data_IF_869521210823
#
_entry.id   IF_869521210823
#
_cell.length_a   1.000
_cell.length_b   1.000
_cell.length_c   1.000
_cell.angle_alpha   90.00
_cell.angle_beta   90.00
_cell.angle_gamma   90.00
#
_symmetry.space_group_name_H-M   'P 1'
#
loop_
_entity.id
_entity.type
_entity.pdbx_description
1 polymer ?
#
# COMPACT_ATOMS: atom_id res chain seq x y z
N UNK A 1 -35.56 18.02 4.41
CA UNK A 1 -34.47 17.69 3.16
C UNK A 1 -33.70 17.03 3.80
N UNK A 2 -32.63 15.67 3.23
CA UNK A 2 -31.66 14.94 3.40
C UNK A 2 -30.56 15.73 2.79
N UNK A 3 -29.66 16.46 3.54
CA UNK A 3 -28.85 17.13 2.84
C UNK A 3 -28.03 16.21 1.58
N UNK A 4 -26.50 16.53 1.39
CA UNK A 4 -25.53 15.95 0.57
C UNK A 4 -25.25 14.98 1.60
N UNK A 5 -25.14 14.00 0.56
CA UNK A 5 -24.29 12.90 1.11
C UNK A 5 -22.92 13.20 1.65
N UNK A 6 -22.11 13.65 1.45
CA UNK A 6 -21.09 14.04 2.30
C UNK A 6 -21.50 14.95 3.08
N UNK A 7 -22.38 16.18 3.35
CA UNK A 7 -23.05 16.67 4.81
C UNK A 7 -23.31 15.55 5.89
N UNK A 8 -23.89 13.97 5.21
CA UNK A 8 -24.17 13.17 6.12
C UNK A 8 -23.09 12.24 6.54
N UNK A 9 -22.05 12.67 6.14
CA UNK A 9 -20.74 11.50 6.07
C UNK A 9 -20.20 12.44 7.03
N UNK A 10 -19.85 14.10 7.29
CA UNK A 10 -19.74 14.58 7.96
C UNK A 10 -20.35 15.01 9.36
N UNK A 11 -21.48 14.68 9.86
CA UNK A 11 -22.67 14.38 10.35
C UNK A 11 -22.36 12.99 11.00
N UNK A 12 -22.10 12.38 10.47
CA UNK A 12 -21.24 10.93 10.92
C UNK A 12 -20.16 10.68 11.45
N UNK A 13 -19.35 11.49 11.03
CA UNK A 13 -17.99 11.31 11.68
C UNK A 13 -17.33 12.65 12.60
N UNK A 14 -18.31 13.57 12.79
CA UNK A 14 -18.51 14.16 13.87
C UNK A 14 -18.56 13.02 15.30
N UNK A 15 -19.58 12.49 15.27
CA UNK A 15 -19.87 11.88 16.33
C UNK A 15 -19.21 10.75 16.74
N UNK A 16 -17.88 10.79 16.42
CA UNK A 16 -16.92 9.76 16.73
C UNK A 16 -15.32 10.67 16.72
N UNK A 17 -15.24 11.63 17.19
CA UNK A 17 -14.19 12.63 17.27
C UNK A 17 -12.82 12.50 17.70
N UNK A 18 -13.19 11.24 18.87
CA UNK A 18 -12.04 10.24 19.28
C UNK A 18 -11.26 9.34 18.35
N UNK A 19 -12.20 9.05 17.27
CA UNK A 19 -11.35 8.32 16.00
C UNK A 19 -11.06 8.77 14.52
N UNK A 20 -10.05 9.59 14.59
CA UNK A 20 -9.63 9.88 13.52
C UNK A 20 -9.58 9.07 12.47
N UNK A 21 -10.25 9.21 11.38
CA UNK A 21 -9.81 7.99 9.95
C UNK A 21 -8.89 7.56 10.10
N UNK A 22 -8.34 6.58 10.24
CA UNK A 22 -6.64 6.37 9.73
C UNK A 22 -6.51 5.43 8.25
N UNK A 23 -6.22 5.70 7.47
CA UNK A 23 -6.35 5.16 6.45
C UNK A 23 -5.07 5.63 5.54
N UNK A 24 -4.37 4.80 5.01
CA UNK A 24 -3.19 4.18 4.44
C UNK A 24 -3.01 5.21 2.82
N UNK A 25 -4.77 5.33 2.30
CA UNK A 25 -4.54 6.02 1.46
C UNK A 25 -4.77 7.74 1.41
N UNK A 26 -4.48 7.90 2.67
CA UNK A 26 -4.30 9.67 2.89
C UNK A 26 -3.18 10.55 2.60
N UNK A 27 -2.12 9.14 1.43
CA UNK A 27 -1.19 10.10 1.04
C UNK A 27 -1.22 10.44 -0.13
N UNK A 28 -2.61 9.82 -0.76
CA UNK A 28 -3.48 11.02 -2.05
C UNK A 28 -3.50 12.38 -1.70
N UNK A 29 -3.90 12.37 -0.47
CA UNK A 29 -4.20 13.95 -0.12
C UNK A 29 -2.71 14.61 0.74
N UNK A 30 -2.00 14.20 0.33
CA UNK A 30 -0.23 14.38 1.02
C UNK A 30 -0.55 14.69 2.64
N UNK A 31 -1.66 14.18 3.08
CA UNK A 31 -1.02 13.91 4.57
C UNK A 31 -0.23 13.62 5.30
N UNK A 32 0.34 13.81 6.52
CA UNK A 32 1.43 13.34 7.62
C UNK A 32 1.22 11.91 6.90
N UNK A 33 1.87 10.84 6.74
CA UNK A 33 2.48 9.60 6.71
C UNK A 33 2.71 9.22 8.14
N UNK A 34 1.79 8.32 9.21
CA UNK A 34 2.64 8.05 10.42
C UNK A 34 4.17 7.13 10.14
N UNK A 35 5.02 7.68 10.85
CA UNK A 35 6.21 6.63 10.50
C UNK A 35 6.90 6.39 11.77
N UNK A 36 7.57 5.86 12.35
CA UNK A 36 7.48 4.53 11.65
C UNK A 36 5.96 3.47 11.46
N UNK A 37 5.89 2.54 10.63
CA UNK A 37 4.46 1.88 10.61
C UNK A 37 4.28 0.58 11.74
N UNK A 38 2.90 1.06 12.30
CA UNK A 38 2.57 0.37 13.51
C UNK A 38 1.50 -0.32 13.02
N UNK A 39 1.13 -1.43 13.60
CA UNK A 39 -0.04 -2.31 13.23
C UNK A 39 -1.30 -1.83 13.64
N UNK A 40 -2.46 -2.37 12.77
CA UNK A 40 -3.58 -1.26 13.25
C UNK A 40 -4.42 -2.41 13.63
N UNK A 41 -5.93 -1.78 14.30
CA UNK A 41 -6.86 -3.14 15.04
C UNK A 41 -8.06 -2.56 14.29
N UNK A 42 -8.84 -3.15 13.91
CA UNK A 42 -10.17 -2.77 13.81
C UNK A 42 -11.38 -3.29 15.47
N UNK A 43 -11.66 -1.98 16.25
CA UNK A 43 -12.74 -2.02 17.22
C UNK A 43 -13.85 -1.53 16.56
N UNK A 44 -14.71 -2.21 17.65
CA UNK A 44 -16.22 -1.91 17.31
C UNK A 44 -16.50 -0.51 18.38
N UNK A 45 -16.77 0.40 17.69
CA UNK A 45 -17.34 1.65 18.75
C UNK A 45 -18.71 1.63 18.81
N UNK A 46 -19.73 1.44 18.21
CA UNK A 46 -20.94 1.60 18.36
C UNK A 46 -22.05 0.32 17.16
N UNK A 47 -23.05 0.49 17.05
CA UNK A 47 -23.85 -0.34 16.55
C UNK A 47 -25.52 0.40 16.32
N UNK A 48 -25.49 0.55 15.55
CA UNK A 48 -27.04 0.94 15.48
C UNK A 48 -28.05 0.49 14.40
N UNK A 49 -28.96 -0.44 15.34
CA UNK A 49 -30.14 -0.77 14.47
C UNK A 49 -31.39 -0.41 13.40
N UNK A 50 -31.41 -0.92 12.43
CA UNK A 50 -32.55 -0.32 11.08
C UNK A 50 -33.20 -1.50 10.52
N UNK A 51 -34.49 -1.18 10.90
CA UNK A 51 -35.30 -2.58 11.23
C UNK A 51 -34.93 -3.92 11.44
N UNK A 52 -34.88 -4.64 10.81
CA UNK A 52 -34.78 -5.84 11.56
C UNK A 52 -32.92 -6.40 11.82
N UNK A 53 -32.17 -5.17 11.31
CA UNK A 53 -30.86 -5.47 10.91
C UNK A 53 -30.05 -4.69 12.25
N UNK A 54 -29.19 -5.37 12.53
CA UNK A 54 -28.10 -4.65 13.56
C UNK A 54 -26.78 -4.14 12.86
N UNK A 55 -26.43 -2.94 12.47
CA UNK A 55 -25.06 -2.54 12.05
C UNK A 55 -24.01 -2.30 12.95
N UNK A 56 -22.97 -3.44 13.06
CA UNK A 56 -21.84 -2.89 13.79
C UNK A 56 -21.33 -1.90 12.89
N UNK A 57 -20.78 -0.56 13.94
CA UNK A 57 -19.86 0.59 13.57
C UNK A 57 -18.44 0.14 14.01
N UNK A 58 -17.15 -0.03 13.03
CA UNK A 58 -15.93 -0.05 13.32
C UNK A 58 -14.83 0.88 13.33
N UNK A 59 -14.21 1.24 13.95
CA UNK A 59 -12.72 2.58 13.69
C UNK A 59 -11.65 1.43 13.47
N UNK A 60 -11.20 1.52 12.60
CA UNK A 60 -9.03 1.35 12.59
C UNK A 60 -8.48 1.94 12.99
N UNK A 61 -7.99 2.10 14.34
CA UNK A 61 -6.78 2.09 15.37
C UNK A 61 -5.07 2.18 15.17
N UNK A 62 -4.48 2.71 15.20
CA UNK A 62 -3.26 2.76 14.97
C UNK A 62 -2.73 2.16 16.54
N UNK A 63 -1.98 0.56 16.58
CA UNK A 63 -1.69 0.22 17.96
C UNK A 63 -0.23 1.21 18.32
N UNK A 64 0.35 0.50 19.28
CA UNK A 64 1.89 1.06 19.56
C UNK A 64 2.49 -0.17 19.27
N UNK A 65 2.08 -1.19 18.46
CA UNK A 65 2.85 -2.06 17.74
C UNK A 65 3.62 -1.66 16.65
N UNK A 66 4.81 -1.95 16.54
CA UNK A 66 5.87 -1.79 14.96
C UNK A 66 5.11 -2.80 14.23
N UNK A 67 5.09 -2.37 12.81
CA UNK A 67 4.77 -3.10 11.63
C UNK A 67 6.30 -3.82 10.93
N UNK A 68 6.85 -4.59 11.99
CA UNK A 68 7.83 -5.15 11.74
C UNK A 68 8.42 -5.79 10.35
N UNK A 69 7.28 -6.50 9.82
CA UNK A 69 7.85 -6.65 8.47
C UNK A 69 6.44 -6.44 7.12
N UNK A 70 6.35 -5.03 7.54
CA UNK A 70 6.12 -4.08 5.99
C UNK A 70 7.05 -4.33 5.23
N UNK A 71 8.24 -4.68 4.85
CA UNK A 71 8.75 -4.57 3.82
C UNK A 71 9.03 -6.00 3.08
N UNK A 72 7.71 -7.21 3.56
CA UNK A 72 7.12 -7.85 2.48
C UNK A 72 5.58 -7.46 2.30
N UNK A 73 5.12 -6.46 2.17
CA UNK A 73 4.11 -6.10 1.24
C UNK A 73 4.29 -5.08 0.77
N UNK A 74 4.28 -4.88 -0.90
CA UNK A 74 4.52 -4.04 -1.88
C UNK A 74 3.73 -2.30 -1.70
N UNK A 75 2.59 -2.78 -0.75
CA UNK A 75 2.23 -1.45 -0.94
C UNK A 75 2.88 -0.66 0.04
N UNK A 76 3.43 -1.25 1.41
CA UNK A 76 3.88 -0.13 2.07
C UNK A 76 5.17 0.20 1.75
N UNK A 77 6.35 -0.58 0.97
CA UNK A 77 7.14 -0.08 0.37
C UNK A 77 7.19 1.37 -0.44
N UNK A 78 5.49 1.85 -1.58
CA UNK A 78 5.51 2.15 -1.96
C UNK A 78 4.81 3.19 -1.32
N UNK A 79 4.12 3.15 0.19
CA UNK A 79 4.04 4.38 0.79
C UNK A 79 4.70 4.37 1.54
N UNK A 80 5.98 3.95 2.03
CA UNK A 80 7.48 4.47 2.11
C UNK A 80 8.39 5.70 1.65
N UNK A 81 7.93 5.07 0.07
CA UNK A 81 8.42 5.97 -0.67
C UNK A 81 8.07 7.24 -0.91
N UNK A 82 6.54 7.06 -1.10
CA UNK A 82 6.36 8.45 -1.04
C UNK A 82 6.34 9.62 0.27
N UNK A 83 6.45 8.53 1.63
CA UNK A 83 6.99 9.53 3.05
C UNK A 83 8.24 9.98 3.07
N UNK A 84 8.93 9.52 2.57
CA UNK A 84 10.64 10.01 2.04
C UNK A 84 10.14 11.12 1.32
N UNK A 85 9.87 10.88 -0.18
CA UNK A 85 10.45 12.08 -0.84
C UNK A 85 9.21 13.56 -0.40
N UNK A 86 8.13 13.17 0.23
CA UNK A 86 7.32 14.07 0.96
C UNK A 86 7.95 14.94 1.73
N UNK A 87 9.54 14.52 2.38
CA UNK A 87 10.78 14.78 3.37
C UNK A 87 11.49 15.28 2.16
N UNK A 88 11.75 15.28 1.17
CA UNK A 88 13.12 15.59 0.62
C UNK A 88 13.81 14.83 0.31
N UNK A 89 14.37 13.44 1.34
CA UNK A 89 15.38 11.93 1.09
C UNK A 89 14.60 11.36 -0.14
N UNK A 90 15.55 11.70 -1.32
CA UNK A 90 15.20 11.38 -2.37
C UNK A 90 15.83 10.21 -2.04
N UNK A 91 17.05 9.81 -1.89
CA UNK A 91 17.72 8.43 -2.16
C UNK A 91 17.02 7.22 -1.19
N UNK A 92 16.36 7.63 0.12
CA UNK A 92 15.48 6.80 0.97
C UNK A 92 13.92 6.29 -0.15
N UNK A 93 13.72 7.31 -0.88
CA UNK A 93 12.21 7.39 -1.29
C UNK A 93 12.75 6.01 -2.71
N UNK A 94 13.96 6.24 -3.03
CA UNK A 94 14.47 5.34 -4.17
C UNK A 94 14.36 3.82 -3.98
N UNK A 95 15.35 3.59 -2.56
CA UNK A 95 15.32 2.54 -1.94
C UNK A 95 13.90 1.88 -1.70
N UNK A 96 12.84 2.60 -0.97
CA UNK A 96 11.42 1.77 -0.83
C UNK A 96 10.96 1.67 -1.68
N UNK A 97 10.93 2.57 -3.10
CA UNK A 97 10.53 1.91 -4.68
C UNK A 97 10.79 0.66 -4.84
N UNK A 98 12.34 0.64 -5.02
CA UNK A 98 12.93 -0.67 -5.17
C UNK A 98 12.55 -1.43 -4.56
N UNK A 99 12.65 -1.92 -3.07
CA UNK A 99 11.82 -2.81 -2.35
C UNK A 99 10.81 -3.28 -2.95
N UNK A 100 9.43 -2.20 -3.02
CA UNK A 100 8.10 -3.04 -3.53
C UNK A 100 8.20 -3.14 -4.62
N UNK A 101 8.76 -2.36 -5.38
CA UNK A 101 9.49 -3.18 -7.30
C UNK A 101 10.07 -4.27 -7.24
N UNK A 102 10.73 -4.45 -6.77
CA UNK A 102 11.50 -5.94 -6.70
C UNK A 102 10.58 -7.26 -5.95
N UNK A 103 9.12 -6.94 -5.66
CA UNK A 103 7.89 -7.70 -5.29
C UNK A 103 7.22 -7.98 -6.39
N UNK A 104 7.56 -7.41 -7.59
CA UNK A 104 6.55 -7.63 -9.18
C UNK A 104 7.36 -8.56 -10.06
N UNK A 105 6.58 -9.63 -10.22
CA UNK A 105 6.72 -10.78 -11.04
C UNK A 105 6.72 -10.81 -12.98
N UNK A 106 6.01 -9.50 -13.06
CA UNK A 106 5.48 -9.22 -14.41
C UNK A 106 4.36 -9.43 -14.40
N UNK A 107 3.40 -9.85 -13.24
CA UNK A 107 2.08 -9.57 -14.13
C UNK A 107 1.47 -9.10 -12.74
N UNK A 108 1.77 -8.98 -11.42
CA UNK A 108 1.96 -8.50 -10.27
C UNK A 108 2.84 -8.71 -8.86
N UNK A 109 2.18 -8.24 -8.08
CA UNK A 109 2.69 -7.96 -6.36
C UNK A 109 2.59 -9.50 -6.23
N UNK A 110 4.02 -9.87 -5.83
CA UNK A 110 3.95 -11.46 -5.95
C UNK A 110 4.67 -11.58 -3.99
N UNK A 111 3.81 -10.66 -3.52
CA UNK A 111 4.08 -10.37 -1.78
C UNK A 111 3.38 -11.05 -0.45
N UNK A 112 3.68 -10.85 0.97
CA UNK A 112 3.20 -11.40 1.70
C UNK A 112 1.89 -11.49 1.68
N UNK A 113 0.81 -11.10 0.59
CA UNK A 113 -0.62 -11.07 0.66
C UNK A 113 -0.77 -11.98 -0.62
N UNK A 114 -0.56 -12.01 -1.58
CA UNK A 114 -0.18 -12.53 -2.68
C UNK A 114 -0.24 -14.25 -2.41
N UNK A 115 0.95 -14.66 -1.49
CA UNK A 115 1.39 -15.46 -0.80
C UNK A 115 0.33 -16.41 -0.06
N UNK A 116 -0.85 -15.30 0.75
CA UNK A 116 -1.82 -16.09 0.97
C UNK A 116 -2.71 -16.21 0.23
N UNK A 117 -3.05 -15.24 -0.64
CA UNK A 117 -4.70 -15.14 -1.05
C UNK A 117 -4.40 -15.79 -2.48
N UNK A 118 -3.21 -16.51 -3.24
CA UNK A 118 -2.91 -16.90 -4.85
C UNK A 118 -3.78 -15.87 -5.32
N UNK A 119 -4.11 -14.63 -5.51
CA UNK A 119 -4.33 -13.46 -5.82
C UNK A 119 -3.90 -11.92 -6.27
N UNK A 120 -3.44 -11.13 -6.91
CA UNK A 120 -2.64 -10.02 -6.86
C UNK A 120 -3.68 -8.91 -6.35
N UNK A 121 -3.41 -7.96 -5.78
CA UNK A 121 -4.28 -7.18 -5.68
C UNK A 121 -4.18 -5.83 -6.63
N UNK A 122 -5.63 -5.11 -7.34
CA UNK A 122 -5.16 -4.52 -8.35
C UNK A 122 -5.05 -3.04 -8.30
N UNK A 123 -4.89 -2.68 -6.65
CA UNK A 123 -5.21 -1.71 -6.03
C UNK A 123 -2.98 -1.13 -5.82
N UNK A 124 -3.22 -2.08 -5.63
CA UNK A 124 -0.97 -2.35 -5.81
C UNK A 124 -0.43 -1.96 -7.15
N UNK A 125 -0.83 -2.08 -7.86
CA UNK A 125 -0.62 -1.47 -9.56
C UNK A 125 -1.18 -0.03 -9.63
N UNK A 126 -2.43 0.02 -9.33
CA UNK A 126 -2.36 1.44 -8.69
C UNK A 126 -1.62 2.40 -8.03
N UNK A 127 -1.25 2.14 -6.91
CA UNK A 127 -0.19 2.36 -6.37
C UNK A 127 1.00 2.24 -7.14
N UNK A 128 1.31 1.83 -7.48
CA UNK A 128 2.85 1.68 -7.94
C UNK A 128 3.02 2.64 -9.20
N UNK A 129 1.55 2.70 -9.86
CA UNK A 129 1.32 3.20 -10.85
C UNK A 129 1.66 5.24 -10.75
N UNK A 130 0.64 5.21 -9.67
CA UNK A 130 1.04 6.37 -9.05
C UNK A 130 2.44 6.99 -8.37
N UNK A 131 3.06 6.14 -7.70
CA UNK A 131 4.26 6.07 -7.24
C UNK A 131 4.99 6.60 -8.53
N UNK A 132 5.26 5.45 -9.48
CA UNK A 132 6.27 6.03 -10.61
C UNK A 132 6.04 7.09 -11.38
N UNK A 133 4.55 7.55 -11.76
CA UNK A 133 4.39 9.31 -12.41
C UNK A 133 5.00 9.60 -11.13
N UNK A 134 5.10 9.92 -9.88
CA UNK A 134 5.13 10.81 -8.96
C UNK A 134 6.72 11.17 -8.81
N UNK A 135 7.63 9.90 -9.15
CA UNK A 135 9.00 9.73 -8.91
C UNK A 135 9.63 9.90 -10.61
N UNK A 136 8.62 9.79 -11.73
CA UNK A 136 9.08 10.17 -12.99
C UNK A 136 9.76 8.51 -13.47
N UNK A 137 9.46 7.42 -13.27
CA UNK A 137 9.79 6.76 -13.66
C UNK A 137 9.21 5.80 -14.79
N UNK A 138 9.22 6.41 -16.39
CA UNK A 138 8.24 6.85 -17.23
C UNK A 138 8.55 4.46 -17.89
N UNK A 139 9.38 4.43 -17.97
CA UNK A 139 9.37 2.88 -18.00
C UNK A 139 8.62 1.91 -16.98
N UNK A 140 8.53 2.36 -15.89
CA UNK A 140 7.31 1.68 -14.91
C UNK A 140 6.05 2.02 -15.16
N UNK A 141 5.68 3.23 -14.89
CA UNK A 141 4.28 3.94 -16.05
C UNK A 141 3.73 3.42 -16.79
N UNK A 142 4.45 2.84 -17.82
CA UNK A 142 3.70 2.18 -18.83
C UNK A 142 3.76 0.84 -18.66
N UNK A 143 4.23 -0.07 -17.99
CA UNK A 143 4.08 -1.52 -17.61
C UNK A 143 2.47 -1.45 -16.39
N UNK A 144 2.82 -0.81 -15.64
CA UNK A 144 1.47 -0.45 -14.67
C UNK A 144 0.62 -0.22 -15.20
N UNK A 145 0.48 0.90 -15.99
CA UNK A 145 -0.63 1.31 -17.07
C UNK A 145 -1.60 -0.18 -17.63
N UNK A 146 -0.73 -0.35 -18.30
CA UNK A 146 -0.88 -1.51 -19.38
C UNK A 146 -1.39 -2.83 -18.63
N UNK A 147 -0.90 -2.85 -17.39
CA UNK A 147 -1.38 -4.53 -16.05
C UNK A 147 -2.96 -3.86 -15.70
N UNK A 148 -3.19 -2.65 -15.72
CA UNK A 148 -4.37 -1.95 -15.38
C UNK A 148 -5.41 -2.16 -16.28
N UNK A 149 -5.53 -2.06 -17.47
CA UNK A 149 -6.01 -1.79 -18.52
C UNK A 149 -6.01 -3.30 -19.08
N UNK A 150 -5.35 -4.33 -18.36
CA UNK A 150 -5.82 -5.55 -18.91
C UNK A 150 -6.56 -6.64 -18.31
N UNK A 151 -6.88 -5.91 -16.42
CA UNK A 151 -7.72 -6.60 -15.76
C UNK A 151 -9.27 -6.55 -16.46
N UNK A 152 -9.67 -7.73 -16.33
CA UNK A 152 -11.09 -7.75 -16.88
C UNK A 152 -11.88 -8.74 -16.01
N UNK A 153 -12.55 -8.54 -15.79
CA UNK A 153 -13.93 -7.07 -14.94
C UNK A 153 -12.70 -6.26 -14.24
N UNK A 154 -12.61 -5.48 -14.26
CA UNK A 154 -12.17 -4.43 -13.31
C UNK A 154 -12.18 -4.76 -12.31
N UNK A 155 -11.68 -5.38 -11.36
CA UNK A 155 -11.99 -5.94 -9.86
C UNK A 155 -11.08 -5.70 -9.06
N UNK A 156 -11.08 -5.88 -7.24
CA UNK A 156 -10.35 -6.06 -6.26
C UNK A 156 -9.16 -6.93 -6.31
N UNK A 157 -9.26 -8.06 -6.94
CA UNK A 157 -8.07 -8.79 -7.19
C UNK A 157 -8.43 -8.80 -8.39
N UNK A 158 -6.57 -10.03 -8.70
CA UNK A 158 -7.02 -10.63 -10.39
C UNK A 158 -6.02 -11.90 -10.24
N UNK A 159 -6.19 -12.56 -11.39
CA UNK A 159 -5.37 -13.82 -12.01
C UNK A 159 -4.00 -13.49 -12.16
N UNK A 160 -3.37 -14.57 -12.39
CA UNK A 160 -1.98 -14.37 -13.46
C UNK A 160 -2.00 -14.43 -14.77
N UNK A 161 -3.67 -14.15 -15.04
CA UNK A 161 -4.34 -14.25 -16.74
C UNK A 161 -5.12 -13.01 -16.61
N UNK A 162 -4.95 -12.18 -15.70
CA UNK A 162 -5.87 -10.55 -15.78
C UNK A 162 -6.78 -10.71 -15.83
N UNK A 163 -7.40 -11.68 -15.08
CA UNK A 163 -8.50 -12.02 -15.01
C UNK A 163 -9.39 -11.46 -13.84
N UNK A 164 -10.39 -10.76 -13.66
CA UNK A 164 -10.59 -10.05 -12.11
C UNK A 164 -11.60 -10.77 -11.28
N UNK A 165 -11.53 -10.46 -10.38
CA UNK A 165 -12.02 -11.54 -9.33
C UNK A 165 -12.21 -10.86 -7.87
N UNK A 166 -13.38 -10.37 -7.70
CA UNK A 166 -13.73 -10.33 -6.19
C UNK A 166 -14.58 -9.33 -6.56
N UNK A 167 -15.10 -8.26 -5.34
CA UNK A 167 -16.47 -7.22 -5.77
C UNK A 167 -15.54 -6.42 -6.06
N UNK A 168 -15.92 -5.15 -6.99
CA UNK A 168 -15.60 -3.70 -7.12
C UNK A 168 -15.83 -2.93 -5.73
N UNK A 169 -14.64 -2.50 -5.23
CA UNK A 169 -14.66 -0.97 -4.10
C UNK A 169 -14.30 -0.14 -4.60
N UNK A 170 -15.03 1.13 -3.63
CA UNK A 170 -14.72 2.34 -4.31
C UNK A 170 -12.96 2.87 -3.92
N UNK A 171 -12.45 2.11 -3.12
CA UNK A 171 -11.00 2.83 -2.85
C UNK A 171 -10.06 2.05 -3.79
N UNK A 172 -10.58 1.18 -4.63
CA UNK A 172 -9.48 0.67 -5.68
C UNK A 172 -9.55 1.44 -6.65
N UNK A 173 -11.43 1.43 -7.07
CA UNK A 173 -11.07 2.81 -8.11
C UNK A 173 -11.10 4.13 -8.33
N UNK A 174 -10.80 4.80 -6.99
CA UNK A 174 -10.45 6.18 -6.79
C UNK A 174 -8.92 6.13 -6.72
N UNK A 175 -8.44 5.02 -6.09
CA UNK A 175 -6.55 5.17 -6.38
C UNK A 175 -6.42 5.04 -7.83
N UNK A 176 -6.63 4.10 -8.38
CA UNK A 176 -7.06 3.62 -10.19
C UNK A 176 -6.93 4.89 -10.95
N UNK A 177 -8.27 5.74 -10.43
CA UNK A 177 -8.75 6.67 -11.50
C UNK A 177 -7.39 8.11 -11.22
N UNK A 178 -7.33 8.13 -9.92
CA UNK A 178 -5.72 8.77 -9.26
C UNK A 178 -4.54 8.62 -10.11
N UNK A 179 -4.24 7.52 -10.06
CA UNK A 179 -2.95 6.93 -10.70
C UNK A 179 -3.10 7.03 -12.70
N UNK A 180 -4.23 6.83 -13.35
CA UNK A 180 -4.36 6.77 -14.43
C UNK A 180 -4.63 8.80 -14.71
N UNK A 181 -4.89 9.80 -13.93
CA UNK A 181 -5.31 11.08 -13.92
C UNK A 181 -4.00 11.76 -14.56
N UNK A 182 -4.07 12.52 -15.85
CA UNK A 182 -2.45 13.73 -15.74
C UNK A 182 -2.50 14.89 -15.03
N UNK A 183 -2.98 14.75 -13.56
CA UNK A 183 -3.37 16.36 -13.03
C UNK A 183 -1.40 16.68 -12.84
N UNK A 184 -1.05 17.27 -13.38
CA UNK A 184 0.52 17.64 -13.10
C UNK A 184 0.75 18.62 -11.73
N UNK A 185 0.16 19.29 -10.92
CA UNK A 185 0.07 19.54 -9.88
C UNK A 185 -0.11 18.48 -9.23
N UNK A 186 0.34 17.45 -8.98
CA UNK A 186 -0.13 15.77 -8.12
C UNK A 186 1.56 15.32 -8.45
N UNK A 187 1.65 15.36 -10.10
CA UNK A 187 2.96 14.59 -10.03
C UNK A 187 4.24 15.12 -10.28
N UNK A 188 4.22 16.74 -9.97
CA UNK A 188 5.42 17.74 -9.71
C UNK A 188 6.86 16.60 -9.19
N UNK A 189 7.63 16.52 -9.93
CA UNK A 189 8.41 15.54 -9.32
C UNK A 189 9.22 16.48 -8.38
N UNK A 190 9.60 16.25 -6.96
CA UNK A 190 10.32 16.76 -5.94
C UNK A 190 11.80 17.13 -6.23
N UNK A 191 12.01 18.40 -6.75
CA UNK A 191 13.37 18.32 -6.65
C UNK A 191 14.67 18.07 -5.95
N UNK A 192 15.94 17.48 -6.23
CA UNK A 192 16.43 18.00 -7.96
C UNK A 192 15.52 16.06 -8.56
N UNK A 193 15.39 15.99 -9.53
CA UNK A 193 15.08 14.77 -10.65
C UNK A 193 15.66 13.55 -10.20
N UNK A 194 15.00 12.64 -9.84
CA UNK A 194 16.30 11.33 -9.82
C UNK A 194 16.40 10.88 -11.17
N UNK A 195 17.60 11.47 -11.61
CA UNK A 195 17.29 11.58 -13.18
C UNK A 195 17.66 10.33 -13.61
N UNK A 196 17.51 8.83 -13.12
CA UNK A 196 17.46 7.99 -13.90
C UNK A 196 16.41 6.52 -13.04
N UNK A 197 15.69 5.87 -14.16
CA UNK A 197 14.67 5.35 -13.81
C UNK A 197 15.62 3.89 -13.49
N UNK A 198 15.18 3.07 -11.84
CA UNK A 198 15.89 1.75 -11.88
C UNK A 198 16.95 0.90 -13.06
N UNK A 199 17.19 0.60 -12.92
CA UNK A 199 17.57 -0.68 -14.21
C UNK A 199 17.44 -2.42 -13.66
N UNK A 200 17.37 -2.83 -14.20
CA UNK A 200 16.43 -3.98 -13.59
C UNK A 200 17.35 -5.15 -12.82
N UNK A 201 18.95 -4.65 -13.36
CA UNK A 201 20.28 -5.19 -12.40
C UNK A 201 19.83 -4.39 -10.91
N UNK A 202 19.72 -3.24 -11.04
CA UNK A 202 19.56 -2.60 -9.24
C UNK A 202 18.36 -3.07 -8.67
N UNK A 203 17.20 -3.27 -9.78
CA UNK A 203 15.97 -3.76 -8.77
C UNK A 203 16.08 -5.52 -8.32
N UNK A 204 16.59 -6.35 -8.96
CA UNK A 204 17.42 -7.68 -8.73
C UNK A 204 18.35 -7.81 -7.49
N UNK A 205 19.38 -6.67 -7.75
CA UNK A 205 20.54 -6.60 -6.50
C UNK A 205 19.55 -5.62 -5.14
N UNK A 206 18.69 -5.03 -5.21
CA UNK A 206 18.06 -4.42 -3.72
C UNK A 206 17.28 -5.46 -3.38
N UNK A 207 16.51 -6.12 -4.06
CA UNK A 207 15.18 -7.43 -4.05
C UNK A 207 16.09 -8.50 -3.19
N UNK A 208 17.27 -8.90 -3.97
CA UNK A 208 18.49 -10.36 -3.47
C UNK A 208 19.21 -9.61 -1.87
N UNK A 209 19.33 -8.62 -1.80
CA UNK A 209 20.13 -7.68 -0.82
C UNK A 209 19.42 -7.97 0.48
N UNK A 210 17.80 -7.13 0.32
CA UNK A 210 16.45 -7.10 1.17
C UNK A 210 16.45 -8.89 1.56
N UNK A 211 16.07 -9.64 0.82
CA UNK A 211 15.82 -11.13 1.01
C UNK A 211 16.86 -11.76 2.12
N UNK A 212 18.18 -11.68 1.21
CA UNK A 212 19.24 -11.98 2.10
C UNK A 212 19.33 -11.78 3.79
N UNK A 213 19.07 -10.27 4.23
CA UNK A 213 19.29 -9.64 5.08
C UNK A 213 18.13 -10.15 6.15
N UNK A 214 16.69 -10.25 5.40
CA UNK A 214 15.51 -11.24 6.00
C UNK A 214 16.20 -12.54 7.01
N UNK A 215 16.69 -13.38 5.46
CA UNK A 215 16.95 -14.37 5.73
C UNK A 215 17.97 -14.85 6.84
N UNK A 216 18.92 -13.91 7.13
CA UNK A 216 19.83 -13.38 8.28
C UNK A 216 19.29 -13.26 9.44
N UNK A 217 18.35 -12.56 9.48
CA UNK A 217 17.52 -12.29 10.28
C UNK A 217 16.63 -13.55 11.20
N UNK A 218 16.06 -13.93 10.16
CA UNK A 218 15.25 -15.36 10.69
C UNK A 218 16.27 -16.57 11.05
N UNK A 219 17.71 -16.69 10.26
CA UNK A 219 18.05 -17.66 10.99
C UNK A 219 18.69 -17.36 12.53
N UNK A 220 19.12 -16.16 12.73
CA UNK A 220 19.67 -15.45 14.14
C UNK A 220 18.70 -15.93 14.94
N UNK A 221 17.04 -15.55 14.58
CA UNK A 221 15.87 -15.95 15.56
C UNK A 221 15.41 -17.26 16.05
N UNK A 222 15.76 -18.01 14.46
CA UNK A 222 15.54 -19.68 14.86
C UNK A 222 16.86 -20.30 15.84
N UNK A 223 18.09 -20.03 15.62
CA UNK A 223 19.26 -20.42 16.78
C UNK A 223 19.12 -19.80 17.93
N UNK A 224 18.34 -18.50 18.22
CA UNK A 224 18.48 -18.20 19.49
C UNK A 224 17.26 -19.13 20.22
N UNK A 225 15.71 -18.82 19.26
CA UNK A 225 15.12 -19.98 20.01
C UNK A 225 15.42 -21.44 20.48
N UNK A 226 16.12 -21.76 19.04
CA UNK A 226 16.35 -23.48 19.41
C UNK A 226 17.47 -23.70 20.80
N UNK A 227 17.78 -22.24 20.77
CA UNK A 227 19.47 -22.11 22.41
C UNK A 227 18.50 -22.67 23.49
N UNK A 228 17.14 -21.69 23.95
CA UNK A 228 16.42 -21.64 24.63
C UNK A 228 15.72 -22.81 24.63
N UNK A 229 14.89 -23.39 24.05
CA UNK A 229 14.65 -25.17 23.93
C UNK A 229 15.64 -25.84 24.49
N UNK A 230 16.61 -25.75 24.19
CA UNK A 230 17.76 -26.75 24.78
C UNK A 230 18.44 -26.41 26.30
N UNK A 231 17.82 -25.18 26.68
CA UNK A 231 18.09 -24.84 27.85
C UNK A 231 16.40 -25.15 29.02
N UNK A 232 15.70 -25.22 28.60
CA UNK A 232 14.56 -25.75 29.44
C UNK A 232 14.50 -26.73 29.79
#
# INVERSE_FOLDING_TARGET
>A
MLGSIADKIDLFIAKYPSYNFYDYYQIIRLRDIPYPFRLVKNIQIDSKTIGARTIAIYATIVTDQLFSDYKEYANMDFIESIYWASKGAYESSRNSYLVGRGLFDGKGFADKAFAVMGKYETYKIALALYVSKFLNYASDVEVFKTILNSISPFATLYTETFNGVGDLNAETAALTILALSDDPYRFSPPSPAISSPPSAPEIATIGVAAIIEMLLIYLVIKRYLSTIEKYR
#
